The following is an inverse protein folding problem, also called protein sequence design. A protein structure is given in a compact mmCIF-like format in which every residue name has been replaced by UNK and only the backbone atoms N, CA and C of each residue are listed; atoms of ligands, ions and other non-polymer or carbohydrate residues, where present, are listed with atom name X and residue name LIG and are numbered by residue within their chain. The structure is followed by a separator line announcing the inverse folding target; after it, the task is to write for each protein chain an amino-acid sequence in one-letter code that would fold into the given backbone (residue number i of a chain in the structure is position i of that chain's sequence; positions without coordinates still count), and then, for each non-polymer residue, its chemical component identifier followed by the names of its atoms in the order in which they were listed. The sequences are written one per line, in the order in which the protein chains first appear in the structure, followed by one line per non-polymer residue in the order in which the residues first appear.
data_IF_622874625717
#
_entry.id   IF_622874625717
#
_cell.length_a   1.000
_cell.length_b   1.000
_cell.length_c   1.000
_cell.angle_alpha   90.00
_cell.angle_beta   90.00
_cell.angle_gamma   90.00
#
_symmetry.space_group_name_H-M   'P 1'
#
loop_
_entity.id
_entity.type
_entity.pdbx_description
1 polymer ?
#
# COMPACT_ATOMS: atom_id res chain seq x y z
N UNK A 1 1.18 -9.40 9.96
CA UNK A 1 0.85 -9.06 8.46
C UNK A 1 1.66 -8.48 7.61
N UNK A 2 1.40 -8.59 6.34
CA UNK A 2 2.22 -9.67 5.26
C UNK A 2 2.62 -7.59 4.67
N UNK A 3 1.31 -6.85 4.70
CA UNK A 3 1.31 -5.53 4.73
C UNK A 3 2.33 -4.84 5.08
N UNK A 4 3.14 -5.15 6.73
CA UNK A 4 4.04 -4.54 7.75
C UNK A 4 5.30 -5.37 6.98
N UNK A 5 5.48 -6.41 5.91
CA UNK A 5 6.61 -6.94 5.34
C UNK A 5 6.87 -6.28 3.89
N UNK A 6 6.37 -6.25 3.13
CA UNK A 6 6.02 -5.74 1.87
C UNK A 6 5.94 -4.41 1.31
N UNK A 7 5.27 -3.87 2.45
CA UNK A 7 4.53 -2.32 2.22
C UNK A 7 5.35 -1.63 2.40
N UNK A 8 5.32 -0.19 2.40
CA UNK A 8 6.16 0.71 2.76
C UNK A 8 5.22 1.78 4.09
N UNK A 9 6.11 2.48 4.67
CA UNK A 9 4.79 3.10 5.82
C UNK A 9 3.95 3.76 5.21
N UNK A 10 3.86 4.08 3.96
CA UNK A 10 2.69 4.97 3.85
C UNK A 10 1.73 3.88 3.08
N UNK A 11 2.12 2.69 2.41
CA UNK A 11 1.19 2.43 1.60
C UNK A 11 0.38 1.22 3.21
N UNK A 12 0.37 1.13 3.93
CA UNK A 12 0.14 0.27 4.86
C UNK A 12 -0.85 1.09 5.53
N UNK A 13 -0.07 2.43 6.08
CA UNK A 13 -1.35 3.83 6.57
C UNK A 13 -2.56 3.97 5.32
N UNK A 14 -2.16 3.61 3.98
CA UNK A 14 -3.56 3.99 3.04
C UNK A 14 -4.25 2.68 3.11
N UNK A 15 -3.66 1.36 3.30
CA UNK A 15 -4.62 0.41 3.69
C UNK A 15 -5.26 0.30 4.90
N UNK A 16 -4.81 0.49 5.68
CA UNK A 16 -5.44 0.39 7.09
C UNK A 16 -6.20 1.82 7.30
N UNK A 17 -6.28 3.38 6.55
CA UNK A 17 -7.28 4.19 6.32
C UNK A 17 -8.67 3.71 5.24
N UNK A 18 -8.43 2.78 4.40
CA UNK A 18 -9.52 2.13 3.99
C UNK A 18 -10.34 1.22 4.64
N UNK A 19 -9.65 -0.09 5.15
CA UNK A 19 -10.23 -0.68 5.83
C UNK A 19 -10.78 -0.03 7.28
N UNK A 20 -10.44 0.92 8.16
CA UNK A 20 -11.25 2.17 8.94
C UNK A 20 -12.71 2.62 8.00
N UNK A 21 -12.18 3.42 6.80
CA UNK A 21 -13.66 3.91 6.45
C UNK A 21 -14.81 2.49 5.90
N UNK A 22 -14.47 1.38 5.62
CA UNK A 22 -15.11 0.28 5.29
C UNK A 22 -15.62 -0.55 6.42
N UNK A 23 -14.98 -0.03 7.55
CA UNK A 23 -15.32 -0.30 8.73
C UNK A 23 -16.56 0.50 9.43
N UNK A 24 -16.82 1.70 9.20
CA UNK A 24 -17.46 3.11 9.83
C UNK A 24 -19.05 3.19 8.91
N UNK A 25 -20.02 2.64 9.79
CA UNK A 25 -21.22 3.13 8.78
C UNK A 25 -21.31 4.30 8.31
N UNK A 26 -21.80 4.33 7.00
CA UNK A 26 -21.94 4.80 5.91
C UNK A 26 -21.87 6.94 6.83
N UNK A 27 -23.27 7.27 7.37
CA UNK A 27 -23.45 8.47 8.07
C UNK A 27 -22.25 8.91 9.33
N UNK A 28 -20.89 7.93 9.35
CA UNK A 28 -20.01 8.24 10.02
C UNK A 28 -18.54 8.51 9.26
N UNK A 29 -18.63 8.05 8.25
CA UNK A 29 -17.35 8.12 7.18
C UNK A 29 -17.08 9.81 6.73
N UNK A 30 -16.01 9.95 8.33
CA UNK A 30 -15.47 11.95 7.46
C UNK A 30 -13.63 11.58 7.91
N UNK A 31 -13.34 12.89 7.65
CA UNK A 31 -11.96 12.40 8.09
C UNK A 31 -11.92 12.85 9.44
N UNK A 32 -13.08 13.40 10.33
CA UNK A 32 -12.41 13.56 11.97
C UNK A 32 -12.95 12.29 12.71
N UNK A 33 -13.37 11.63 12.21
CA UNK A 33 -13.77 9.79 12.65
C UNK A 33 -12.35 9.26 12.34
N UNK A 34 -12.00 9.43 10.99
CA UNK A 34 -11.43 8.31 10.60
C UNK A 34 -9.62 8.58 11.03
N UNK A 35 -9.50 10.03 11.72
CA UNK A 35 -8.28 10.40 12.29
C UNK A 35 -8.33 10.06 13.69
N UNK A 36 -9.44 10.03 14.13
CA UNK A 36 -9.88 9.90 15.94
C UNK A 36 -8.82 8.57 15.77
N UNK A 37 -9.84 7.32 15.12
CA UNK A 37 -9.67 6.04 14.96
C UNK A 37 -8.09 5.62 14.51
N UNK A 38 -7.66 6.56 13.54
CA UNK A 38 -6.42 5.88 13.16
C UNK A 38 -5.16 6.79 14.33
N UNK A 39 -5.73 7.55 15.38
CA UNK A 39 -4.80 7.86 15.98
C UNK A 39 -3.52 9.35 15.09
N UNK A 40 -4.12 9.76 14.25
CA UNK A 40 -3.40 10.64 13.36
C UNK A 40 -3.86 12.10 13.39
N UNK A 41 -3.20 13.01 13.24
CA UNK A 41 -3.75 14.54 12.81
C UNK A 41 -4.52 14.33 12.04
N UNK A 42 -5.46 15.08 11.46
CA UNK A 42 -6.86 15.97 10.55
C UNK A 42 -5.39 16.15 9.50
N UNK A 43 -4.26 16.74 9.19
CA UNK A 43 -3.91 17.51 8.17
C UNK A 43 -3.13 15.89 7.55
N UNK A 44 -2.51 14.78 8.72
CA UNK A 44 -1.54 13.45 7.66
C UNK A 44 -3.23 12.80 7.45
N UNK A 45 -4.23 12.84 8.53
CA UNK A 45 -5.49 12.44 7.37
C UNK A 45 -6.21 12.19 6.54
N UNK A 46 -5.80 13.61 5.83
CA UNK A 46 -6.06 14.27 4.69
C UNK A 46 -5.04 13.83 3.71
N UNK A 47 -3.85 14.30 4.05
CA UNK A 47 -2.89 14.14 3.03
C UNK A 47 -2.87 12.33 2.75
N UNK A 48 -2.70 11.23 3.39
CA UNK A 48 -3.47 9.93 2.96
C UNK A 48 -4.06 9.72 2.59
N UNK A 49 -5.62 10.33 2.61
CA UNK A 49 -6.77 10.31 1.81
C UNK A 49 -6.68 10.89 0.51
N UNK A 50 -6.29 12.08 0.36
CA UNK A 50 -5.70 12.19 -1.22
C UNK A 50 -5.18 11.25 -1.90
N UNK A 51 -3.56 10.95 -1.31
CA UNK A 51 -3.06 9.62 -1.82
C UNK A 51 -3.74 8.30 -2.14
N UNK A 52 -4.56 7.74 -1.58
CA UNK A 52 -5.34 6.79 -1.49
C UNK A 52 -6.54 6.99 -2.92
N UNK A 53 -6.89 8.05 -2.61
CA UNK A 53 -7.74 8.60 -3.89
C UNK A 53 -7.27 8.08 -5.32
N UNK A 54 -5.42 8.74 -5.81
CA UNK A 54 -4.92 8.77 -6.34
C UNK A 54 -4.52 7.37 -6.62
N UNK A 55 -4.15 6.36 -6.05
CA UNK A 55 -4.31 5.22 -5.94
C UNK A 55 -5.70 4.14 -6.08
N UNK A 56 -6.79 4.04 -5.91
CA UNK A 56 -8.00 4.09 -6.34
C UNK A 56 -8.59 4.58 -7.51
N UNK A 57 -7.74 5.79 -8.46
CA UNK A 57 -8.28 6.31 -9.42
C UNK A 57 -8.02 4.69 -10.59
N UNK A 58 -6.51 4.12 -10.03
CA UNK A 58 -5.81 3.33 -10.75
C UNK A 58 -6.96 1.72 -10.70
N UNK A 59 -7.22 1.63 -9.93
CA UNK A 59 -7.93 0.57 -9.24
C UNK A 59 -9.13 -0.02 -9.07
N UNK A 60 -10.13 1.11 -8.99
CA UNK A 60 -11.67 1.64 -8.99
C UNK A 60 -12.18 2.36 -10.01
N UNK A 61 -12.30 1.93 -11.39
CA UNK A 61 -12.58 2.74 -12.46
C UNK A 61 -13.78 3.47 -11.97
N UNK A 62 -14.93 3.08 -12.00
CA UNK A 62 -16.25 3.61 -10.83
C UNK A 62 -16.04 4.71 -10.29
N UNK A 63 -14.86 4.54 -9.77
CA UNK A 63 -14.83 6.28 -8.70
C UNK A 63 -14.58 7.21 -9.46
N UNK A 64 -14.88 8.61 -9.44
CA UNK A 64 -14.72 9.87 -10.10
C UNK A 64 -13.19 10.61 -9.86
N UNK A 65 -12.44 10.30 -10.13
CA UNK A 65 -11.15 11.02 -9.74
C UNK A 65 -11.03 12.56 -9.58
N UNK A 66 -12.22 12.84 -9.91
CA UNK A 66 -12.55 14.39 -9.66
C UNK A 66 -13.57 14.44 -7.80
N UNK A 67 -13.74 13.50 -7.34
CA UNK A 67 -14.71 13.38 -6.16
C UNK A 67 -13.31 13.26 -5.35
N UNK A 68 -13.12 14.67 -5.09
CA UNK A 68 -12.33 14.64 -3.56
C UNK A 68 -12.35 14.54 -2.03
N UNK A 69 -13.89 14.80 -2.21
CA UNK A 69 -14.63 14.78 -0.63
C UNK A 69 -14.87 12.71 -0.52
N UNK A 70 -14.51 13.04 0.85
CA UNK A 70 -14.71 11.69 1.49
C UNK A 70 -16.09 11.27 1.54
N UNK A 71 -17.21 11.77 1.60
CA UNK A 71 -18.32 11.77 1.83
C UNK A 71 -19.19 11.46 0.31
N UNK A 72 -18.54 12.00 -0.54
CA UNK A 72 -19.30 11.60 -2.12
C UNK A 72 -18.85 10.18 -2.61
N UNK A 73 -17.56 9.61 -2.41
CA UNK A 73 -16.68 8.61 -2.85
C UNK A 73 -17.51 7.47 -2.21
N UNK A 74 -18.53 6.42 -3.09
CA UNK A 74 -19.16 5.33 -2.59
C UNK A 74 -18.02 4.04 -2.60
N UNK A 75 -17.32 3.86 -1.18
CA UNK A 75 -16.23 2.90 -0.68
C UNK A 75 -17.09 1.39 -0.43
N UNK A 76 -17.97 1.34 -0.96
CA UNK A 76 -18.90 0.15 -1.25
C UNK A 76 -18.35 -0.63 -2.25
N UNK A 77 -17.90 -0.28 -3.50
CA UNK A 77 -17.79 -0.45 -4.95
C UNK A 77 -16.34 -0.71 -4.67
N UNK A 78 -15.51 -0.78 -3.82
CA UNK A 78 -14.07 -0.97 -3.97
C UNK A 78 -14.05 -2.17 -2.85
N UNK A 79 -13.11 -3.29 -3.28
CA UNK A 79 -13.03 -4.55 -2.68
C UNK A 79 -11.49 -4.18 -2.00
N UNK A 80 -11.38 -4.40 -0.79
CA UNK A 80 -10.21 -4.50 0.23
C UNK A 80 -9.05 -4.82 -0.39
N UNK A 81 -9.54 -6.40 -0.70
CA UNK A 81 -8.61 -7.39 -1.21
C UNK A 81 -8.14 -7.22 -2.46
N UNK A 82 -8.55 -6.24 -3.67
CA UNK A 82 -8.01 -5.79 -4.62
C UNK A 82 -7.36 -4.70 -4.45
N UNK A 83 -7.52 -3.64 -3.47
CA UNK A 83 -6.75 -3.02 -3.21
C UNK A 83 -5.64 -3.32 -2.52
N UNK A 84 -5.49 -4.35 -1.52
CA UNK A 84 -4.30 -4.92 -0.76
C UNK A 84 -3.32 -5.58 -2.29
N UNK A 85 -4.14 -5.98 -3.08
CA UNK A 85 -3.67 -6.78 -4.08
C UNK A 85 -2.64 -5.70 -5.12
N UNK A 86 -3.19 -4.76 -5.06
CA UNK A 86 -2.53 -3.94 -6.34
C UNK A 86 -0.98 -3.01 -5.22
N UNK A 87 -1.37 -3.01 -3.89
CA UNK A 87 -0.45 -2.40 -2.69
C UNK A 87 0.74 -3.26 -2.99
N UNK A 88 0.23 -4.64 -3.06
CA UNK A 88 1.32 -5.92 -2.73
C UNK A 88 1.93 -5.79 -4.16
N UNK A 89 1.54 -6.08 -5.48
CA UNK A 89 2.18 -5.84 -6.42
C UNK A 89 3.05 -4.71 -7.43
N UNK A 90 2.50 -3.23 -6.56
CA UNK A 90 3.63 -2.29 -6.67
C UNK A 90 4.86 -2.45 -5.54
N UNK A 91 4.24 -3.11 -4.61
CA UNK A 91 5.99 -2.91 -3.76
C UNK A 91 7.09 -3.23 -4.35
N UNK A 92 8.24 -2.92 -4.43
CA UNK A 92 9.43 -2.94 -5.10
C UNK A 92 9.83 -4.18 -3.81
N UNK A 93 9.95 -4.29 -2.62
CA UNK A 93 10.00 -5.60 -1.97
C UNK A 93 9.49 -6.79 -3.14
N UNK A 94 8.31 -6.92 -2.85
CA UNK A 94 7.53 -7.91 -3.68
C UNK A 94 8.08 -7.86 -5.23
N UNK A 95 7.83 -6.98 -6.00
CA UNK A 95 8.76 -6.99 -7.42
C UNK A 95 10.20 -7.33 -7.13
N UNK A 96 11.09 -7.05 -6.21
CA UNK A 96 12.55 -7.95 -6.31
C UNK A 96 12.10 -9.36 -5.93
N UNK A 97 11.43 -9.72 -5.20
CA UNK A 97 10.93 -11.05 -4.88
C UNK A 97 10.73 -12.20 -5.83
N UNK A 98 9.61 -11.23 -6.37
CA UNK A 98 9.11 -12.01 -8.03
C UNK A 98 10.11 -12.47 -8.90
N UNK A 99 11.26 -11.11 -9.22
CA UNK A 99 12.09 -11.21 -9.85
C UNK A 99 12.88 -11.89 -9.83
N UNK A 100 13.28 -12.31 -8.45
CA UNK A 100 14.51 -13.38 -7.73
C UNK A 100 13.84 -14.64 -8.23
N UNK A 101 12.55 -15.20 -8.56
CA UNK A 101 11.95 -16.11 -8.51
C UNK A 101 11.65 -16.65 -10.09
N UNK A 102 11.29 -15.20 -10.62
CA UNK A 102 10.76 -15.84 -12.13
C UNK A 102 11.74 -15.55 -13.52
N UNK A 103 12.77 -14.33 -12.81
CA UNK A 103 14.22 -14.32 -13.83
C UNK A 103 15.00 -15.39 -14.32
N UNK A 104 15.56 -15.48 -15.38
CA UNK A 104 16.21 -16.86 -15.51
C UNK A 104 17.82 -16.60 -15.28
N UNK A 105 17.89 -15.57 -14.71
CA UNK A 105 19.14 -15.04 -14.70
C UNK A 105 19.56 -13.83 -13.66
N UNK A 106 18.25 -14.13 -12.32
CA UNK A 106 17.97 -12.65 -11.62
C UNK A 106 19.99 -11.75 -11.09
N UNK A 107 19.85 -10.67 -11.79
CA UNK A 107 21.13 -9.78 -10.93
C UNK A 107 20.32 -8.73 -10.45
N UNK A 108 20.76 -8.25 -9.02
CA UNK A 108 20.63 -7.09 -8.91
C UNK A 108 20.87 -5.82 -9.02
N UNK A 109 22.33 -6.11 -9.90
CA UNK A 109 22.29 -4.78 -11.02
C UNK A 109 21.07 -4.68 -11.88
N UNK A 110 20.14 -5.19 -12.74
CA UNK A 110 19.28 -5.28 -13.28
C UNK A 110 18.56 -4.61 -12.89
N UNK A 111 17.95 -5.48 -11.88
CA UNK A 111 17.11 -5.23 -10.92
C UNK A 111 16.89 -3.98 -10.33
N UNK A 112 17.92 -3.22 -9.84
CA UNK A 112 18.31 -1.42 -9.34
C UNK A 112 18.15 -1.07 -10.58
N UNK A 113 18.62 -1.29 -11.75
CA UNK A 113 18.59 -0.07 -13.20
C UNK A 113 17.13 0.13 -13.44
N UNK A 114 15.95 -1.25 -13.63
CA UNK A 114 14.73 -1.05 -13.78
C UNK A 114 13.82 -0.34 -13.01
N UNK A 115 14.46 -0.46 -11.70
CA UNK A 115 13.51 0.08 -10.50
C UNK A 115 13.76 1.51 -9.97
N UNK A 116 14.95 1.82 -10.94
CA UNK A 116 16.11 3.43 -10.60
C UNK A 116 15.69 3.01 -9.03
N UNK A 117 16.35 2.26 -8.17
CA UNK A 117 16.90 2.23 -6.70
C UNK A 117 18.72 1.88 -6.62
N UNK A 118 19.02 1.95 -5.85
CA UNK A 118 20.37 1.85 -5.36
C UNK A 118 20.40 0.49 -4.14
N UNK A 119 21.26 -0.44 -4.31
CA UNK A 119 21.69 -1.32 -3.58
C UNK A 119 21.52 -1.50 -2.08
N UNK A 120 21.61 -0.43 -1.47
CA UNK A 120 21.81 0.13 0.21
C UNK A 120 19.93 0.44 0.23
N UNK A 121 19.59 1.32 -0.41
CA UNK A 121 17.84 0.99 -0.74
C UNK A 121 17.26 -0.03 -0.52
N UNK A 122 17.88 -0.90 -1.57
CA UNK A 122 16.66 -1.91 -1.66
C UNK A 122 16.96 -3.05 -0.39
N UNK A 123 18.41 -3.22 0.14
CA UNK A 123 18.36 -4.47 0.89
C UNK A 123 18.09 -3.68 2.33
N UNK A 124 17.73 -2.28 2.61
CA UNK A 124 17.03 -1.70 3.67
C UNK A 124 15.61 -2.01 3.39
N UNK A 125 15.03 -1.74 2.40
CA UNK A 125 13.32 -2.24 2.05
C UNK A 125 12.88 -3.45 2.71
N UNK A 126 14.14 -4.49 1.79
CA UNK A 126 13.82 -5.84 2.33
C UNK A 126 13.97 -6.66 3.75
N UNK A 127 14.93 -5.56 4.46
CA UNK A 127 15.17 -6.16 6.02
C UNK A 127 14.07 -7.20 6.35
N UNK A 128 13.03 -6.45 6.62
CA UNK A 128 12.28 -6.97 6.88
C UNK A 128 11.47 -8.22 6.63
N UNK A 129 11.48 -8.45 4.99
CA UNK A 129 11.24 -10.04 4.22
C UNK A 129 11.91 -10.83 4.51
N UNK A 130 13.36 -10.15 4.30
CA UNK A 130 14.83 -11.23 4.97
C UNK A 130 14.64 -11.72 6.74
N UNK A 131 13.99 -11.02 7.53
CA UNK A 131 14.07 -11.37 8.64
C UNK A 131 12.75 -12.36 8.47
N UNK A 132 11.23 -11.89 7.71
CA UNK A 132 10.71 -12.96 7.91
C UNK A 132 10.55 -13.87 7.29
N UNK A 133 11.90 -14.14 5.76
CA UNK A 133 12.38 -15.72 5.62
C UNK A 133 13.26 -16.30 6.55
N UNK A 134 13.71 -15.75 7.37
CA UNK A 134 14.86 -16.86 8.15
C UNK A 134 13.61 -17.58 9.48
N UNK A 135 12.72 -17.04 9.51
CA UNK A 135 12.11 -18.09 10.31
C UNK A 135 11.13 -19.56 9.74
N UNK A 136 11.42 -19.31 8.24
CA UNK A 136 11.20 -20.10 7.48
C UNK A 136 12.50 -20.98 7.31
N UNK A 137 13.45 -20.55 7.55
CA UNK A 137 15.04 -21.66 7.37
C UNK A 137 15.43 -20.42 6.03
N UNK A 138 14.96 -19.66 5.01
CA UNK A 138 15.60 -19.49 4.41
C UNK A 138 16.48 -18.02 4.34
N UNK A 139 17.58 -17.78 3.84
CA UNK A 139 18.48 -16.83 4.09
C UNK A 139 18.88 -15.89 2.52
#
# INVERSE_FOLDING_TARGET
MLEQIFLVKQDVEKYRMLTVIKSLPPREVNLSNISSRLQFTYQKTYNIFQALLEDLAEVAPDIDPSDTKIESIDFTKIAIDTYRLFLVKNSVVFQAFNYGLTSSNPSFENFSNEHFTSKSTLNRRMSKFRAFLKNFGLN
#
